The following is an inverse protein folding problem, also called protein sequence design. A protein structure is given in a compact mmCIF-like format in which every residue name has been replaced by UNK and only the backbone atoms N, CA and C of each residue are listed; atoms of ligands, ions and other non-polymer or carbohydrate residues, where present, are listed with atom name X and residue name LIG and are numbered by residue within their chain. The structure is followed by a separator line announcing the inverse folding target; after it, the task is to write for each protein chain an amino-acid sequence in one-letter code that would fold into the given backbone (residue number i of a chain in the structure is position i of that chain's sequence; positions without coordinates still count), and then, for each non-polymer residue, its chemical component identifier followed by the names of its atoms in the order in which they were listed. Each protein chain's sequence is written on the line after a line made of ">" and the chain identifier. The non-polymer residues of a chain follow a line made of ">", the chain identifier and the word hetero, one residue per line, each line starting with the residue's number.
data_IF_102991691751
#
_entry.id   IF_102991691751
#
_cell.length_a   1.000
_cell.length_b   1.000
_cell.length_c   1.000
_cell.angle_alpha   90.00
_cell.angle_beta   90.00
_cell.angle_gamma   90.00
#
_symmetry.space_group_name_H-M   'P 1'
#
loop_
_entity.id
_entity.type
_entity.pdbx_description
1 polymer ?
#
# COMPACT_ATOMS: atom_id res chain seq x y z
N UNK A 1 22.94 -26.94 27.32
CA UNK A 1 23.11 -26.78 25.56
C UNK A 1 22.63 -26.06 25.24
N UNK A 2 22.64 -24.70 24.57
CA UNK A 2 21.81 -24.42 24.02
C UNK A 2 21.08 -25.42 22.69
N UNK A 3 19.72 -25.28 22.79
CA UNK A 3 18.72 -25.83 21.52
C UNK A 3 19.12 -25.91 20.32
N UNK A 4 19.88 -26.63 19.47
CA UNK A 4 20.27 -26.91 18.46
C UNK A 4 19.23 -26.74 17.37
N UNK A 5 17.82 -26.50 17.60
CA UNK A 5 17.06 -26.48 17.08
C UNK A 5 16.88 -25.59 15.48
N UNK A 6 17.10 -24.17 16.59
CA UNK A 6 16.71 -23.29 15.62
C UNK A 6 18.30 -22.63 15.34
N UNK A 7 18.79 -23.24 14.27
CA UNK A 7 20.36 -23.01 13.68
C UNK A 7 19.72 -22.85 12.63
N UNK A 8 19.92 -21.64 11.61
CA UNK A 8 19.85 -21.33 10.50
C UNK A 8 18.76 -21.13 9.57
N UNK A 9 17.49 -20.19 9.87
CA UNK A 9 16.39 -20.48 9.15
C UNK A 9 17.03 -19.66 7.93
N UNK A 10 16.09 -20.72 6.99
CA UNK A 10 16.78 -20.37 5.07
C UNK A 10 15.15 -19.59 5.09
N UNK A 11 15.23 -18.40 4.25
CA UNK A 11 13.74 -17.80 3.74
C UNK A 11 13.37 -18.94 3.30
N UNK A 12 12.27 -19.14 3.12
CA UNK A 12 11.23 -20.10 2.07
C UNK A 12 11.19 -19.22 0.83
N UNK A 13 11.29 -20.13 -0.15
CA UNK A 13 10.67 -19.33 -1.18
C UNK A 13 9.01 -19.09 -1.91
N UNK A 14 8.54 -17.81 -2.14
CA UNK A 14 6.99 -17.53 -2.40
C UNK A 14 6.50 -18.80 -3.00
N UNK A 15 7.21 -19.62 -3.91
CA UNK A 15 6.40 -20.51 -4.69
C UNK A 15 6.33 -21.71 -3.75
N UNK A 16 6.69 -21.85 -2.32
CA UNK A 16 6.63 -23.16 -1.49
C UNK A 16 5.75 -22.90 -0.65
N UNK A 17 5.17 -21.65 -0.05
CA UNK A 17 4.34 -21.53 0.99
C UNK A 17 3.07 -22.05 0.52
N UNK A 18 2.75 -22.56 1.33
CA UNK A 18 1.75 -23.53 1.18
C UNK A 18 0.53 -23.20 2.22
N UNK A 19 -0.46 -23.32 2.15
CA UNK A 19 -2.06 -22.78 2.90
C UNK A 19 -1.87 -23.71 4.33
N UNK A 20 -1.76 -24.71 4.01
CA UNK A 20 -1.13 -25.69 5.37
C UNK A 20 0.21 -25.42 6.39
N UNK A 21 0.82 -24.97 6.06
CA UNK A 21 2.25 -24.81 6.59
C UNK A 21 1.76 -23.88 7.47
N UNK A 22 2.90 -23.81 8.32
CA UNK A 22 2.23 -24.11 10.08
C UNK A 22 3.44 -22.86 10.55
N UNK A 23 2.50 -21.81 11.18
CA UNK A 23 3.16 -20.32 11.97
C UNK A 23 3.93 -21.09 13.19
N UNK A 24 4.46 -21.11 14.46
CA UNK A 24 4.67 -21.57 14.86
C UNK A 24 4.27 -20.39 16.41
N UNK A 25 3.25 -19.95 17.17
CA UNK A 25 2.53 -19.17 17.90
C UNK A 25 2.96 -19.41 19.25
N UNK A 26 3.62 -18.64 20.32
CA UNK A 26 3.54 -18.28 21.50
C UNK A 26 2.39 -18.19 22.40
N UNK A 27 1.15 -18.48 22.35
CA UNK A 27 0.37 -17.70 23.26
C UNK A 27 0.32 -17.47 24.24
N UNK A 28 -0.47 -16.24 24.87
CA UNK A 28 -0.26 -15.94 26.29
C UNK A 28 0.86 -15.25 26.67
N UNK A 29 2.11 -14.47 26.08
CA UNK A 29 3.40 -14.62 26.63
C UNK A 29 3.87 -13.50 27.69
N UNK A 30 2.70 -12.92 28.15
CA UNK A 30 2.23 -12.11 29.19
C UNK A 30 2.05 -12.75 30.72
N UNK A 31 1.58 -14.08 30.16
CA UNK A 31 0.81 -15.07 31.62
C UNK A 31 1.34 -16.29 31.23
N UNK A 32 0.89 -17.08 31.28
CA UNK A 32 1.86 -18.76 31.36
C UNK A 32 1.97 -19.32 29.18
N UNK A 33 2.96 -18.87 29.25
CA UNK A 33 3.45 -19.49 27.90
C UNK A 33 3.03 -20.88 26.88
N UNK A 34 2.31 -20.71 25.72
CA UNK A 34 1.93 -21.97 25.23
C UNK A 34 1.97 -22.19 23.95
N UNK A 35 3.07 -23.27 23.35
CA UNK A 35 3.06 -23.19 22.44
C UNK A 35 2.19 -24.05 21.37
N UNK A 36 1.25 -23.08 20.66
CA UNK A 36 0.77 -23.03 19.72
C UNK A 36 0.99 -23.42 18.13
N UNK A 37 -0.21 -23.78 17.08
CA UNK A 37 -0.09 -24.04 15.76
C UNK A 37 -1.25 -23.37 15.01
N UNK A 38 -1.12 -22.40 14.13
CA UNK A 38 -1.61 -22.01 12.81
C UNK A 38 -1.20 -22.41 11.85
N UNK A 39 -2.27 -22.65 10.67
CA UNK A 39 -2.16 -22.60 9.61
C UNK A 39 -1.95 -21.00 8.74
N UNK A 40 -0.99 -21.11 7.79
CA UNK A 40 -0.94 -19.95 6.93
C UNK A 40 -2.93 -19.34 6.50
N UNK A 41 -3.61 -20.30 6.10
CA UNK A 41 -4.80 -20.47 5.87
C UNK A 41 -6.04 -19.97 6.84
N UNK A 42 -5.78 -20.10 8.33
CA UNK A 42 -6.46 -19.74 8.98
C UNK A 42 -5.91 -18.09 9.28
N UNK A 43 -4.56 -17.93 9.52
CA UNK A 43 -4.06 -16.30 9.43
C UNK A 43 -5.17 -15.68 8.75
N UNK A 44 -4.75 -15.87 7.43
CA UNK A 44 -5.87 -14.89 6.45
C UNK A 44 -7.46 -15.16 6.44
N UNK A 45 -8.13 -15.72 7.16
CA UNK A 45 -9.20 -16.33 7.18
C UNK A 45 -10.01 -15.48 8.37
N UNK A 46 -8.87 -15.56 9.16
CA UNK A 46 -9.43 -15.09 11.14
C UNK A 46 -8.56 -13.70 11.19
N UNK A 47 -8.92 -12.40 10.46
CA UNK A 47 -8.77 -11.07 10.92
C UNK A 47 -9.16 -10.99 12.42
N UNK A 48 -9.11 -10.96 13.68
CA UNK A 48 -9.89 -10.78 14.66
C UNK A 48 -10.18 -9.46 14.74
N UNK A 49 -9.65 -8.11 13.92
CA UNK A 49 -9.51 -6.97 13.87
C UNK A 49 -9.94 -6.06 12.87
N UNK A 50 -10.07 -5.28 12.78
CA UNK A 50 -9.74 -4.15 11.47
C UNK A 50 -8.40 -4.42 10.93
N UNK A 51 -8.16 -4.42 9.63
CA UNK A 51 -7.05 -4.12 8.83
C UNK A 51 -6.80 -3.10 8.65
N UNK A 52 -5.63 -2.41 9.27
CA UNK A 52 -5.13 -0.75 9.58
C UNK A 52 -4.04 -0.41 8.41
N UNK A 53 -3.91 -0.03 7.92
CA UNK A 53 -2.14 0.73 7.44
C UNK A 53 -1.96 2.05 8.02
N UNK A 54 -0.84 1.44 9.42
CA UNK A 54 -0.56 2.51 10.27
C UNK A 54 0.94 3.43 9.47
N UNK A 55 0.69 3.67 8.61
CA UNK A 55 1.98 4.54 7.43
C UNK A 55 0.63 4.88 6.30
N UNK A 56 0.84 6.40 5.95
CA UNK A 56 0.08 7.45 5.42
C UNK A 56 0.81 8.27 5.00
N UNK A 57 1.45 8.09 3.85
CA UNK A 57 2.36 9.05 3.65
C UNK A 57 1.53 10.57 2.89
N UNK A 58 1.55 11.09 3.87
CA UNK A 58 1.44 13.18 3.22
C UNK A 58 2.18 13.68 2.28
N UNK A 59 1.74 14.18 1.17
CA UNK A 59 2.41 14.66 0.29
C UNK A 59 1.90 16.12 0.13
N UNK A 60 2.72 17.10 0.85
CA UNK A 60 2.46 18.54 0.55
C UNK A 60 2.93 19.17 -0.20
N UNK A 61 3.95 19.03 -0.69
CA UNK A 61 5.21 19.70 -1.51
C UNK A 61 5.84 18.97 -2.56
N UNK A 62 6.80 19.66 -3.67
CA UNK A 62 7.13 18.85 -4.64
C UNK A 62 7.99 17.52 -4.58
N UNK A 63 7.55 16.89 -5.55
CA UNK A 63 8.49 15.38 -6.25
C UNK A 63 8.52 14.58 -4.52
N UNK A 64 7.68 13.78 -4.58
CA UNK A 64 7.82 12.44 -3.79
C UNK A 64 7.33 11.39 -4.91
N UNK A 65 8.07 9.85 -4.64
CA UNK A 65 7.61 8.79 -5.41
C UNK A 65 6.38 8.43 -4.43
N UNK A 66 5.47 7.94 -5.22
CA UNK A 66 4.44 7.05 -4.32
C UNK A 66 4.00 5.67 -4.35
N UNK A 67 5.02 5.37 -5.23
CA UNK A 67 5.11 3.27 -5.21
C UNK A 67 6.06 2.87 -4.40
N UNK A 68 6.62 3.29 -3.21
CA UNK A 68 7.25 3.39 -2.10
C UNK A 68 6.29 2.63 -0.76
N UNK A 69 4.78 3.55 -0.93
CA UNK A 69 4.17 3.77 0.41
C UNK A 69 2.62 3.12 -0.39
N UNK A 70 1.96 2.45 0.59
CA UNK A 70 0.33 1.88 0.45
C UNK A 70 -0.53 3.16 0.43
N UNK A 71 -0.54 3.87 1.08
CA UNK A 71 -1.64 5.37 0.98
C UNK A 71 -0.50 6.36 0.93
N UNK A 72 -1.52 7.54 0.04
CA UNK A 72 -1.11 8.80 0.13
C UNK A 72 -2.25 9.43 0.16
N UNK A 73 -2.00 10.69 1.00
CA UNK A 73 -2.99 11.82 1.20
C UNK A 73 -2.37 12.78 0.61
N UNK A 74 -2.96 13.74 -0.06
CA UNK A 74 -2.82 14.76 -0.46
C UNK A 74 -3.26 15.84 0.04
N UNK A 75 -2.39 16.45 0.90
CA UNK A 75 -2.54 17.61 2.36
C UNK A 75 -2.09 19.13 1.72
N UNK A 76 -2.61 19.33 0.54
CA UNK A 76 -2.36 21.10 -0.06
C UNK A 76 -2.74 21.85 0.55
N UNK A 77 -3.40 22.02 2.08
CA UNK A 77 -3.54 23.45 2.72
C UNK A 77 -2.57 24.09 2.54
N UNK A 78 -0.99 24.05 3.09
CA UNK A 78 -0.06 24.62 2.62
C UNK A 78 0.41 24.24 1.29
N UNK A 79 0.37 24.09 0.59
CA UNK A 79 0.79 23.95 -0.73
C UNK A 79 1.31 25.85 -1.02
N UNK A 80 2.47 25.97 -2.26
CA UNK A 80 2.64 27.19 -2.54
C UNK A 80 2.61 27.53 -4.29
N UNK A 81 2.69 25.52 -4.66
CA UNK A 81 2.21 25.39 -6.23
C UNK A 81 1.28 24.16 -6.17
N UNK A 82 0.65 23.74 -7.43
CA UNK A 82 0.39 22.59 -8.41
C UNK A 82 1.63 21.77 -7.86
N UNK A 83 1.37 20.50 -7.55
CA UNK A 83 2.47 19.03 -7.34
C UNK A 83 2.47 18.47 -8.14
N UNK A 84 3.73 17.78 -8.95
CA UNK A 84 3.42 16.83 -9.60
C UNK A 84 3.97 15.48 -9.27
N UNK A 85 3.66 14.32 -8.37
CA UNK A 85 4.51 13.46 -7.91
C UNK A 85 4.26 12.40 -8.67
N UNK A 86 5.63 11.00 -9.26
CA UNK A 86 5.14 10.40 -9.42
C UNK A 86 4.73 9.22 -8.94
N UNK A 87 4.23 7.72 -9.39
CA UNK A 87 4.10 6.50 -8.87
C UNK A 87 4.54 5.98 -10.62
N UNK A 88 5.91 5.70 -9.79
CA UNK A 88 6.96 4.91 -10.41
C UNK A 88 5.68 3.44 -10.16
N UNK A 89 7.08 2.15 -10.81
CA UNK A 89 6.37 0.67 -10.91
C UNK A 89 6.56 0.37 -9.19
N UNK A 90 5.17 -0.24 -9.50
CA UNK A 90 5.08 -1.44 -8.06
C UNK A 90 6.63 -2.08 -7.86
N UNK A 91 6.97 -2.28 -7.15
CA UNK A 91 8.06 -3.52 -6.18
C UNK A 91 7.79 -4.98 -6.48
N UNK A 92 5.95 -5.57 -6.25
CA UNK A 92 5.86 -6.41 -5.89
C UNK A 92 4.25 -6.65 -6.83
N UNK A 93 4.33 -7.66 -7.67
CA UNK A 93 2.91 -8.47 -8.91
C UNK A 93 1.83 -8.07 -7.46
N UNK A 94 0.83 -7.96 -8.05
CA UNK A 94 -0.65 -7.46 -6.88
C UNK A 94 -0.68 -6.43 -5.79
N UNK A 95 0.70 -5.31 -5.94
CA UNK A 95 0.91 -4.21 -4.90
C UNK A 95 -0.56 -3.02 -5.08
N UNK A 96 -0.99 -2.93 -4.63
CA UNK A 96 -2.26 -1.90 -4.29
C UNK A 96 -1.93 -0.78 -3.95
N UNK A 97 -2.22 0.30 -4.49
CA UNK A 97 -1.75 2.03 -4.22
C UNK A 97 -3.28 2.57 -4.08
N UNK A 98 -3.28 2.98 -2.77
CA UNK A 98 -4.26 3.87 -2.26
C UNK A 98 -3.79 5.36 -2.44
N UNK A 99 -4.95 6.22 -2.61
CA UNK A 99 -4.54 7.53 -2.50
C UNK A 99 -5.85 8.18 -2.73
N UNK A 100 -6.22 9.49 -1.44
CA UNK A 100 -6.66 10.40 -1.73
C UNK A 100 -6.61 11.77 -1.06
N UNK A 101 -7.42 12.78 -1.29
CA UNK A 101 -7.20 14.13 -1.28
C UNK A 101 -8.51 14.57 0.37
N UNK A 102 -6.81 15.02 1.40
CA UNK A 102 -7.44 15.42 2.63
C UNK A 102 -7.71 16.74 2.44
N UNK A 103 -7.40 17.61 2.05
CA UNK A 103 -7.02 18.97 1.90
C UNK A 103 -6.52 19.94 0.14
N UNK A 104 -7.06 20.60 -0.06
CA UNK A 104 -7.10 21.72 -0.95
C UNK A 104 -6.65 23.30 -0.36
N UNK A 105 -5.69 23.59 -1.51
CA UNK A 105 -5.42 25.20 -1.27
C UNK A 105 -6.18 25.68 -2.22
N UNK A 106 -7.36 25.89 -1.92
CA UNK A 106 -8.40 26.32 -2.07
C UNK A 106 -8.83 25.98 -4.02
N UNK A 107 -9.33 26.56 -4.61
CA UNK A 107 -9.33 26.10 -6.73
C UNK A 107 -8.10 26.12 -7.26
N UNK A 108 -6.87 26.65 -6.81
CA UNK A 108 -5.79 27.25 -7.81
C UNK A 108 -5.04 26.13 -7.50
N UNK A 109 -4.40 25.29 -6.82
CA UNK A 109 -3.79 24.07 -6.48
C UNK A 109 -4.21 22.50 -6.70
N UNK A 110 -3.74 21.64 -7.39
CA UNK A 110 -3.86 20.43 -7.74
C UNK A 110 -2.93 19.45 -7.04
N UNK A 111 -2.68 18.13 -6.72
CA UNK A 111 -1.95 16.99 -7.05
C UNK A 111 -2.14 16.65 -8.39
N UNK A 112 -1.27 15.99 -9.18
CA UNK A 112 -1.30 15.65 -10.90
C UNK A 112 -0.64 14.52 -10.54
N UNK A 113 -0.67 13.37 -10.57
CA UNK A 113 -0.25 11.94 -9.87
C UNK A 113 0.94 11.50 -11.64
N UNK A 114 1.61 11.39 -11.83
CA UNK A 114 1.86 11.14 -13.38
C UNK A 114 2.36 9.68 -12.87
N UNK A 115 1.79 8.91 -13.87
CA UNK A 115 1.83 7.02 -13.76
C UNK A 115 2.96 6.51 -14.53
N UNK A 116 4.38 5.80 -14.65
CA UNK A 116 5.01 5.59 -15.13
C UNK A 116 5.24 4.65 -15.98
N UNK A 117 3.92 3.55 -15.68
CA UNK A 117 3.69 2.39 -16.54
C UNK A 117 2.04 2.09 -16.44
N UNK A 118 1.06 3.39 -16.69
CA UNK A 118 -0.04 3.21 -17.35
C UNK A 118 -0.68 2.03 -18.03
N UNK A 119 -1.71 1.07 -17.76
CA UNK A 119 -2.11 0.33 -18.41
C UNK A 119 -2.45 0.28 -20.09
N UNK A 120 -3.09 2.22 -19.90
CA UNK A 120 -3.69 2.34 -21.58
C UNK A 120 -2.97 3.95 -21.62
N UNK A 121 -2.98 4.34 -22.73
CA UNK A 121 -2.80 5.64 -23.59
C UNK A 121 -4.12 6.46 -22.45
N UNK A 122 -3.68 7.93 -22.11
CA UNK A 122 -5.09 8.46 -21.50
C UNK A 122 -5.24 8.32 -20.39
N UNK A 123 -4.25 7.54 -19.16
CA UNK A 123 -4.50 7.15 -18.05
C UNK A 123 -3.09 7.17 -17.38
N UNK A 124 -2.23 8.29 -17.99
CA UNK A 124 -0.84 8.61 -17.20
C UNK A 124 -0.69 9.36 -16.38
N UNK A 125 -1.91 9.98 -16.11
CA UNK A 125 -2.11 11.09 -14.98
C UNK A 125 -3.53 10.83 -14.39
N UNK A 126 -3.21 11.22 -12.65
CA UNK A 126 -4.84 11.40 -11.62
C UNK A 126 -4.37 12.19 -11.37
N UNK A 127 -5.35 13.43 -11.19
CA UNK A 127 -5.57 15.12 -11.12
C UNK A 127 -6.34 14.55 -9.63
N UNK A 128 -6.13 15.39 -8.29
CA UNK A 128 -6.86 15.18 -7.15
C UNK A 128 -6.57 16.99 -7.00
N UNK A 129 -7.93 18.05 -7.15
CA UNK A 129 -8.16 19.63 -6.79
C UNK A 129 -9.61 19.40 -5.96
N UNK A 130 -9.65 18.39 -4.89
CA UNK A 130 -11.29 18.44 -4.79
C UNK A 130 -10.86 17.29 -3.29
N UNK A 131 -11.32 17.62 -2.04
CA UNK A 131 -11.93 16.90 -1.03
C UNK A 131 -12.50 16.04 -0.90
N UNK A 132 -11.88 14.37 -0.28
CA UNK A 132 -12.69 13.32 -0.74
C UNK A 132 -12.39 12.71 -2.04
N UNK A 133 -11.68 13.58 -3.01
CA UNK A 133 -11.52 12.60 -4.55
C UNK A 133 -10.48 11.71 -4.12
N UNK A 134 -10.63 10.21 -4.48
CA UNK A 134 -9.85 9.23 -4.63
C UNK A 134 -9.38 8.12 -5.74
N UNK A 135 -8.31 7.43 -5.74
CA UNK A 135 -8.24 6.84 -6.46
C UNK A 135 -7.44 5.37 -5.83
N UNK A 136 -7.89 4.04 -6.07
CA UNK A 136 -7.44 2.90 -5.90
C UNK A 136 -6.69 2.24 -6.97
N UNK A 137 -5.36 1.77 -6.78
CA UNK A 137 -4.65 1.43 -8.24
C UNK A 137 -4.66 -0.50 -7.86
N UNK A 138 -3.73 -1.05 -8.70
CA UNK A 138 -2.97 -2.03 -8.32
C UNK A 138 -1.86 -2.39 -9.86
N UNK A 139 -0.78 -2.57 -9.10
CA UNK A 139 0.37 -3.11 -10.31
C UNK A 139 0.52 -4.75 -10.19
N UNK A 140 0.20 -4.89 -11.82
CA UNK A 140 0.03 -6.24 -12.12
C UNK A 140 1.81 -7.02 -12.71
N UNK A 141 2.83 -6.45 -11.99
CA UNK A 141 4.09 -6.57 -12.57
C UNK A 141 4.82 -5.96 -13.31
N UNK A 142 3.56 -5.45 -14.15
CA UNK A 142 4.78 -4.47 -15.70
C UNK A 142 3.44 -2.73 -15.72
N UNK A 143 2.53 -3.00 -15.48
CA UNK A 143 1.35 -1.84 -15.43
C UNK A 143 1.00 -1.43 -14.46
N UNK A 144 0.34 -0.22 -14.25
CA UNK A 144 -0.57 -0.15 -13.32
C UNK A 144 -2.14 -0.12 -13.63
N UNK A 145 -3.07 -0.58 -13.35
CA UNK A 145 -4.52 -0.40 -13.21
C UNK A 145 -5.32 0.47 -12.23
N UNK A 146 -6.41 1.35 -12.54
CA UNK A 146 -6.95 1.41 -11.91
C UNK A 146 -8.45 0.47 -11.43
N UNK A 147 -8.42 0.55 -10.41
CA UNK A 147 -9.70 -0.52 -9.89
C UNK A 147 -10.52 0.21 -9.32
N UNK A 148 -10.41 1.59 -8.82
CA UNK A 148 -11.16 2.47 -8.36
C UNK A 148 -11.05 4.32 -8.70
N UNK A 149 -11.94 4.69 -8.83
CA UNK A 149 -11.81 6.00 -8.51
C UNK A 149 -13.43 6.89 -8.63
N UNK A 150 -13.23 7.93 -7.49
CA UNK A 150 -14.00 8.80 -6.96
C UNK A 150 -13.88 10.04 -7.11
N UNK A 151 -14.26 10.91 -8.14
CA UNK A 151 -14.28 12.23 -8.36
C UNK A 151 -12.74 12.80 -9.40
N UNK A 152 -11.55 12.06 -8.95
CA UNK A 152 -10.84 12.46 -9.24
C UNK A 152 -10.34 12.43 -10.93
N UNK A 153 -10.08 13.55 -11.54
CA UNK A 153 -9.67 13.69 -13.23
C UNK A 153 -8.35 12.86 -13.66
N UNK A 154 -9.21 11.74 -14.27
CA UNK A 154 -7.99 10.98 -15.22
C UNK A 154 -8.14 11.14 -16.99
N UNK A 155 -6.62 11.42 -17.50
CA UNK A 155 -6.30 12.12 -18.30
C UNK A 155 -4.56 11.23 -18.70
#
# INVERSE_FOLDING_TARGET
>A
MADKKITALTAVSDSDIGADDLLHIVDSPGGTPVNKKMTIAQLFQNVPNAIAVDDITVVSTSVTNLASSFVTDFNLSAASAAITPTLDNGAYTGQLKVMYCSSVHGSNYAATVAITNAAAAGFDQIQFDAIGETAVLIWNGTKWFILANTGSTIT
#
